data_IF_224562959854
#
_entry.id   IF_224562959854
#
_cell.length_a   1.000
_cell.length_b   1.000
_cell.length_c   1.000
_cell.angle_alpha   90.00
_cell.angle_beta   90.00
_cell.angle_gamma   90.00
#
_symmetry.space_group_name_H-M   'P 1'
#
loop_
_entity.id
_entity.type
_entity.pdbx_description
1 polymer ?
2 non-polymer ?
3 non-polymer ?
4 water ?
#
# COMPACT_ATOMS: atom_id res chain seq x y z
N UNK A 1 -8.39 -13.47 10.15
CA UNK A 1 -7.81 -12.14 10.40
C UNK A 1 -7.53 -11.38 9.06
N UNK A 2 -6.60 -11.80 8.19
CA UNK A 2 -6.31 -11.00 6.99
C UNK A 2 -7.09 -11.46 5.78
N UNK A 3 -7.90 -12.52 5.92
CA UNK A 3 -8.38 -13.24 4.74
C UNK A 3 -9.24 -12.43 3.78
N UNK A 4 -10.03 -11.49 4.28
CA UNK A 4 -10.88 -10.74 3.37
C UNK A 4 -10.09 -9.76 2.48
N UNK A 5 -8.81 -9.48 2.84
CA UNK A 5 -7.96 -8.65 2.02
C UNK A 5 -7.33 -9.40 0.85
N UNK A 6 -7.35 -10.74 0.91
CA UNK A 6 -6.60 -11.51 -0.09
C UNK A 6 -7.28 -11.45 -1.44
N UNK A 7 -6.49 -11.42 -2.49
CA UNK A 7 -6.97 -11.48 -3.85
C UNK A 7 -6.33 -10.43 -4.70
N UNK A 8 -6.96 -10.20 -5.86
CA UNK A 8 -6.49 -9.28 -6.86
C UNK A 8 -7.44 -8.08 -6.90
N UNK A 9 -6.85 -6.90 -6.83
CA UNK A 9 -7.57 -5.62 -6.69
C UNK A 9 -7.11 -4.65 -7.73
N UNK A 10 -8.03 -3.85 -8.27
CA UNK A 10 -7.73 -2.90 -9.31
C UNK A 10 -8.06 -1.50 -8.86
N UNK A 11 -7.21 -0.51 -9.15
CA UNK A 11 -7.48 0.88 -8.74
C UNK A 11 -8.67 1.43 -9.54
N UNK A 12 -9.62 2.02 -8.79
CA UNK A 12 -10.81 2.62 -9.42
C UNK A 12 -11.07 4.05 -8.94
N UNK A 13 -10.30 4.60 -8.03
CA UNK A 13 -10.44 6.01 -7.63
C UNK A 13 -9.18 6.42 -6.93
N UNK A 14 -8.80 7.69 -7.07
CA UNK A 14 -7.63 8.18 -6.36
C UNK A 14 -7.82 9.67 -6.05
N UNK A 15 -7.56 9.99 -4.77
CA UNK A 15 -7.67 11.36 -4.26
C UNK A 15 -6.35 11.74 -3.59
N UNK A 16 -5.78 12.85 -4.02
CA UNK A 16 -4.63 13.46 -3.39
C UNK A 16 -3.34 12.63 -3.51
N UNK A 17 -3.25 11.75 -4.51
CA UNK A 17 -1.99 10.99 -4.66
C UNK A 17 -0.86 11.90 -5.05
N UNK A 18 -1.11 12.93 -5.87
CA UNK A 18 -0.02 13.83 -6.19
C UNK A 18 0.51 14.52 -4.94
N UNK A 19 -0.39 14.97 -4.05
CA UNK A 19 0.03 15.57 -2.81
C UNK A 19 0.95 14.63 -2.01
N UNK A 20 0.54 13.38 -1.92
CA UNK A 20 1.31 12.37 -1.17
C UNK A 20 2.69 12.18 -1.79
N UNK A 21 2.72 11.96 -3.11
CA UNK A 21 3.98 11.78 -3.80
C UNK A 21 4.89 12.99 -3.65
N UNK A 22 4.31 14.18 -3.80
CA UNK A 22 5.15 15.37 -3.68
C UNK A 22 5.72 15.50 -2.28
N UNK A 23 4.95 15.15 -1.25
CA UNK A 23 5.42 15.19 0.14
C UNK A 23 6.64 14.28 0.32
N UNK A 24 6.62 13.12 -0.35
CA UNK A 24 7.73 12.16 -0.32
C UNK A 24 8.89 12.62 -1.19
N UNK A 25 8.81 13.71 -1.95
CA UNK A 25 9.89 14.16 -2.79
C UNK A 25 9.96 13.48 -4.16
N UNK A 26 8.88 12.85 -4.60
CA UNK A 26 8.84 12.26 -5.91
C UNK A 26 8.87 13.35 -6.98
N UNK A 27 9.70 13.18 -7.99
CA UNK A 27 9.83 14.18 -9.03
C UNK A 27 8.62 14.32 -9.94
N UNK A 28 8.53 15.49 -10.58
CA UNK A 28 7.30 15.83 -11.30
C UNK A 28 6.98 14.84 -12.41
N UNK A 29 7.99 14.32 -13.11
CA UNK A 29 7.72 13.44 -14.26
C UNK A 29 7.17 12.13 -13.81
N UNK A 30 7.74 11.61 -12.68
CA UNK A 30 7.18 10.40 -12.10
C UNK A 30 5.78 10.61 -11.60
N UNK A 31 5.52 11.77 -10.95
CA UNK A 31 4.16 12.03 -10.50
C UNK A 31 3.18 12.07 -11.67
N UNK A 32 3.61 12.67 -12.76
CA UNK A 32 2.77 12.81 -13.94
C UNK A 32 2.32 11.42 -14.40
N UNK A 33 3.30 10.51 -14.61
CA UNK A 33 2.95 9.18 -15.09
C UNK A 33 2.12 8.44 -14.06
N UNK A 34 2.52 8.53 -12.79
CA UNK A 34 1.79 7.85 -11.72
C UNK A 34 0.35 8.27 -11.63
N UNK A 35 0.06 9.56 -11.92
CA UNK A 35 -1.30 10.07 -11.82
C UNK A 35 -2.23 9.47 -12.84
N UNK A 36 -1.70 8.84 -13.88
CA UNK A 36 -2.48 8.21 -14.95
C UNK A 36 -2.34 6.68 -14.95
N UNK A 37 -1.69 6.14 -13.95
CA UNK A 37 -1.52 4.68 -13.85
C UNK A 37 -2.59 4.10 -12.95
N UNK A 38 -3.06 2.91 -13.25
CA UNK A 38 -4.04 2.20 -12.42
C UNK A 38 -3.43 0.85 -12.04
N UNK A 39 -2.79 0.76 -10.91
CA UNK A 39 -2.14 -0.50 -10.55
C UNK A 39 -3.17 -1.57 -10.22
N UNK A 40 -2.63 -2.80 -10.29
CA UNK A 40 -3.25 -3.99 -9.74
C UNK A 40 -2.48 -4.40 -8.51
N UNK A 41 -3.17 -4.60 -7.40
CA UNK A 41 -2.53 -5.07 -6.17
C UNK A 41 -3.02 -6.49 -5.91
N UNK A 42 -2.06 -7.38 -5.69
CA UNK A 42 -2.34 -8.79 -5.41
C UNK A 42 -1.84 -9.09 -4.01
N UNK A 43 -2.72 -9.58 -3.16
CA UNK A 43 -2.36 -9.92 -1.78
C UNK A 43 -2.60 -11.41 -1.61
N UNK A 44 -1.55 -12.14 -1.23
CA UNK A 44 -1.61 -13.59 -1.08
C UNK A 44 -1.01 -13.97 0.25
N UNK A 45 -1.40 -15.13 0.76
CA UNK A 45 -0.83 -15.65 2.00
C UNK A 45 -0.40 -17.08 1.79
N UNK A 46 0.66 -17.45 2.52
CA UNK A 46 1.11 -18.84 2.62
C UNK A 46 1.50 -19.01 4.08
N UNK A 47 0.61 -19.64 4.82
CA UNK A 47 0.82 -19.70 6.24
C UNK A 47 0.83 -18.31 6.81
N UNK A 48 1.90 -18.03 7.59
CA UNK A 48 2.16 -16.78 8.29
C UNK A 48 2.83 -15.75 7.40
N UNK A 49 3.00 -15.97 6.13
CA UNK A 49 3.71 -15.02 5.28
C UNK A 49 2.76 -14.44 4.23
N UNK A 50 2.69 -13.13 4.22
CA UNK A 50 1.95 -12.40 3.20
C UNK A 50 2.88 -11.88 2.12
N UNK A 51 2.36 -11.89 0.89
CA UNK A 51 3.04 -11.29 -0.22
C UNK A 51 2.09 -10.29 -0.86
N UNK A 52 2.59 -9.07 -1.05
CA UNK A 52 1.80 -7.97 -1.63
C UNK A 52 2.53 -7.48 -2.86
N UNK A 53 1.94 -7.70 -4.05
CA UNK A 53 2.46 -7.28 -5.32
C UNK A 53 1.65 -6.07 -5.83
N UNK A 54 2.39 -5.11 -6.35
CA UNK A 54 1.75 -3.95 -6.99
C UNK A 54 2.30 -3.91 -8.42
N UNK A 55 1.39 -4.09 -9.39
CA UNK A 55 1.78 -4.19 -10.78
C UNK A 55 1.18 -3.06 -11.58
N UNK A 56 1.95 -2.53 -12.50
CA UNK A 56 1.42 -1.48 -13.38
C UNK A 56 2.23 -1.39 -14.62
N UNK A 57 1.79 -0.51 -15.52
CA UNK A 57 2.53 -0.16 -16.72
C UNK A 57 3.76 0.69 -16.44
N UNK A 58 3.94 1.18 -15.22
CA UNK A 58 5.01 2.09 -14.87
C UNK A 58 5.98 1.45 -13.95
N UNK A 59 5.60 1.23 -12.69
CA UNK A 59 6.48 0.54 -11.71
C UNK A 59 5.80 -0.71 -11.21
N UNK A 60 6.61 -1.70 -10.82
CA UNK A 60 6.16 -2.89 -10.16
C UNK A 60 6.92 -3.05 -8.84
N UNK A 61 6.24 -3.52 -7.82
CA UNK A 61 6.87 -3.85 -6.55
C UNK A 61 6.33 -5.17 -6.08
N UNK A 62 7.11 -5.77 -5.08
CA UNK A 62 6.64 -6.95 -4.38
C UNK A 62 7.32 -6.93 -3.02
N UNK A 63 6.54 -7.18 -1.98
CA UNK A 63 7.05 -7.38 -0.65
C UNK A 63 6.49 -8.66 -0.06
N UNK A 64 7.28 -9.33 0.79
CA UNK A 64 6.81 -10.42 1.58
C UNK A 64 7.15 -10.15 3.05
N UNK A 65 6.24 -10.51 3.94
CA UNK A 65 6.41 -10.19 5.35
C UNK A 65 5.55 -11.09 6.19
N UNK A 66 5.92 -11.25 7.48
CA UNK A 66 4.99 -11.74 8.53
C UNK A 66 4.41 -10.56 9.23
N UNK A 67 3.12 -10.68 9.59
CA UNK A 67 2.49 -9.64 10.36
C UNK A 67 3.26 -9.48 11.65
N UNK A 68 3.51 -8.21 11.99
CA UNK A 68 4.11 -7.90 13.25
C UNK A 68 5.60 -8.11 13.34
N UNK A 69 6.27 -8.36 12.21
CA UNK A 69 7.71 -8.56 12.19
C UNK A 69 8.32 -7.57 11.22
N UNK A 70 9.25 -6.77 11.68
CA UNK A 70 9.87 -5.75 10.83
C UNK A 70 10.60 -6.37 9.66
N UNK A 71 10.61 -5.67 8.53
CA UNK A 71 11.30 -6.09 7.33
C UNK A 71 11.88 -4.88 6.63
N UNK A 72 12.97 -5.09 5.90
CA UNK A 72 13.51 -4.08 5.02
C UNK A 72 12.69 -4.01 3.74
N UNK A 73 12.52 -2.79 3.22
CA UNK A 73 11.75 -2.59 2.01
C UNK A 73 12.41 -1.47 1.20
N UNK A 74 12.35 -1.60 -0.13
CA UNK A 74 12.75 -0.55 -1.05
C UNK A 74 11.52 -0.18 -1.85
N UNK A 75 11.01 1.02 -1.63
CA UNK A 75 9.70 1.39 -2.19
C UNK A 75 9.78 1.69 -3.67
N UNK A 76 8.58 1.90 -4.27
CA UNK A 76 8.51 2.17 -5.70
C UNK A 76 9.28 3.42 -6.11
N UNK A 77 9.32 4.41 -5.19
CA UNK A 77 10.04 5.63 -5.38
C UNK A 77 11.46 5.58 -4.80
N UNK A 78 11.94 4.36 -4.54
CA UNK A 78 13.35 4.12 -4.19
C UNK A 78 13.77 4.57 -2.79
N UNK A 79 12.83 4.70 -1.88
CA UNK A 79 13.21 4.85 -0.46
C UNK A 79 13.58 3.50 0.15
N UNK A 80 14.66 3.49 0.94
CA UNK A 80 15.04 2.29 1.69
C UNK A 80 14.53 2.49 3.11
N UNK A 81 13.54 1.68 3.48
CA UNK A 81 12.79 1.89 4.71
C UNK A 81 12.78 0.64 5.56
N UNK A 82 12.45 0.83 6.83
CA UNK A 82 12.16 -0.23 7.79
C UNK A 82 10.66 -0.30 7.95
N UNK A 83 10.07 -1.44 7.69
CA UNK A 83 8.62 -1.57 7.60
C UNK A 83 8.07 -2.58 8.57
N UNK A 84 6.81 -2.39 8.94
CA UNK A 84 6.06 -3.40 9.68
C UNK A 84 4.63 -3.31 9.24
N UNK A 85 3.97 -4.45 9.12
CA UNK A 85 2.56 -4.52 8.77
C UNK A 85 1.86 -5.25 9.88
N UNK A 86 0.72 -4.74 10.35
CA UNK A 86 -0.05 -5.34 11.44
C UNK A 86 -1.55 -5.17 11.16
N UNK A 87 -2.37 -6.04 11.68
CA UNK A 87 -3.79 -5.73 11.78
C UNK A 87 -4.09 -4.87 13.01
N UNK A 88 -4.92 -3.85 12.79
CA UNK A 88 -5.26 -2.91 13.86
C UNK A 88 -6.72 -2.46 13.55
N UNK A 89 -7.62 -2.85 14.43
CA UNK A 89 -9.02 -2.47 14.16
C UNK A 89 -9.56 -3.08 12.92
N UNK A 90 -9.07 -4.24 12.53
CA UNK A 90 -9.48 -4.89 11.27
C UNK A 90 -8.87 -4.28 10.03
N UNK A 91 -7.98 -3.31 10.18
CA UNK A 91 -7.32 -2.67 9.06
C UNK A 91 -5.89 -3.21 8.95
N UNK A 92 -5.42 -3.36 7.74
CA UNK A 92 -4.04 -3.77 7.53
C UNK A 92 -3.20 -2.52 7.54
N UNK A 93 -2.32 -2.25 8.53
CA UNK A 93 -1.58 -1.02 8.70
C UNK A 93 -0.11 -1.28 8.39
N UNK A 94 0.40 -0.62 7.39
CA UNK A 94 1.80 -0.74 6.94
C UNK A 94 2.49 0.57 7.32
N UNK A 95 3.48 0.50 8.22
CA UNK A 95 4.26 1.65 8.65
C UNK A 95 5.65 1.56 8.09
N UNK A 96 6.12 2.59 7.43
CA UNK A 96 7.48 2.70 6.89
C UNK A 96 8.24 3.79 7.61
N UNK A 97 9.48 3.50 7.99
CA UNK A 97 10.35 4.45 8.73
C UNK A 97 11.68 4.60 7.98
N UNK A 98 12.13 5.82 7.82
CA UNK A 98 13.46 6.07 7.21
C UNK A 98 13.90 7.46 7.55
N UNK A 99 15.13 7.65 7.94
CA UNK A 99 15.67 8.99 8.18
C UNK A 99 14.84 9.75 9.24
N UNK A 100 14.25 9.04 10.20
CA UNK A 100 13.40 9.66 11.19
C UNK A 100 12.00 10.03 10.66
N UNK A 101 11.71 9.89 9.36
CA UNK A 101 10.42 10.09 8.77
C UNK A 101 9.59 8.83 8.90
N UNK A 102 8.28 9.00 8.76
CA UNK A 102 7.35 7.90 8.74
C UNK A 102 6.27 8.16 7.68
N UNK A 103 5.75 7.06 7.15
CA UNK A 103 4.51 7.12 6.39
C UNK A 103 3.71 5.88 6.70
N UNK A 104 2.40 6.02 6.68
CA UNK A 104 1.52 4.89 6.88
C UNK A 104 0.68 4.65 5.64
N UNK A 105 0.46 3.36 5.37
CA UNK A 105 -0.37 2.86 4.28
C UNK A 105 -1.41 1.98 4.93
N UNK A 106 -2.65 2.45 5.06
CA UNK A 106 -3.67 1.77 5.83
C UNK A 106 -4.71 1.24 4.85
N UNK A 107 -5.01 -0.06 4.93
CA UNK A 107 -6.01 -0.67 4.06
C UNK A 107 -7.18 -1.15 4.89
N UNK A 108 -8.38 -0.83 4.42
CA UNK A 108 -9.60 -1.22 5.10
C UNK A 108 -10.62 -1.60 4.07
N UNK A 109 -11.54 -2.46 4.46
CA UNK A 109 -12.61 -2.90 3.59
C UNK A 109 -13.85 -2.16 3.95
N UNK A 110 -14.47 -1.53 2.97
CA UNK A 110 -15.75 -0.76 3.14
C UNK A 110 -16.62 -1.14 1.94
N UNK A 111 -17.74 -1.82 2.25
CA UNK A 111 -18.67 -2.26 1.24
C UNK A 111 -18.03 -3.07 0.16
N UNK A 112 -17.11 -3.90 0.60
CA UNK A 112 -16.39 -4.78 -0.34
C UNK A 112 -15.28 -4.13 -1.11
N UNK A 113 -15.07 -2.84 -0.97
CA UNK A 113 -13.99 -2.15 -1.64
C UNK A 113 -12.82 -2.04 -0.70
N UNK A 114 -11.63 -2.05 -1.26
CA UNK A 114 -10.46 -1.82 -0.43
C UNK A 114 -10.10 -0.36 -0.55
N UNK A 115 -10.01 0.27 0.62
CA UNK A 115 -9.65 1.68 0.71
C UNK A 115 -8.25 1.77 1.32
N UNK A 116 -7.33 2.34 0.55
CA UNK A 116 -5.95 2.55 0.94
C UNK A 116 -5.77 4.03 1.28
N UNK A 117 -5.41 4.32 2.51
CA UNK A 117 -5.15 5.68 2.95
C UNK A 117 -3.66 5.82 3.19
N UNK A 118 -3.07 6.74 2.47
CA UNK A 118 -1.62 7.01 2.53
C UNK A 118 -1.44 8.31 3.28
N UNK A 119 -0.58 8.37 4.30
CA UNK A 119 -0.33 9.63 5.03
C UNK A 119 1.15 9.84 5.14
N UNK A 120 1.61 11.03 4.76
CA UNK A 120 3.01 11.43 5.00
C UNK A 120 2.95 12.94 5.24
N UNK A 121 3.63 13.40 6.28
CA UNK A 121 3.51 14.84 6.56
C UNK A 121 2.07 15.17 6.84
N UNK A 122 1.56 16.20 6.20
CA UNK A 122 0.16 16.54 6.30
C UNK A 122 -0.65 15.94 5.16
N UNK A 123 -0.01 15.33 4.16
CA UNK A 123 -0.71 14.81 2.99
C UNK A 123 -1.44 13.52 3.31
N UNK A 124 -2.70 13.46 2.90
CA UNK A 124 -3.54 12.30 3.09
C UNK A 124 -4.16 11.97 1.76
N UNK A 125 -3.81 10.79 1.22
CA UNK A 125 -4.33 10.29 -0.04
C UNK A 125 -5.23 9.10 0.22
N UNK A 126 -6.35 9.03 -0.52
CA UNK A 126 -7.22 7.89 -0.45
C UNK A 126 -7.37 7.27 -1.81
N UNK A 127 -7.03 5.99 -1.94
CA UNK A 127 -7.17 5.25 -3.15
C UNK A 127 -8.06 4.06 -2.95
N UNK A 128 -8.97 3.88 -3.89
CA UNK A 128 -9.97 2.84 -3.78
C UNK A 128 -9.69 1.78 -4.82
N UNK A 129 -9.71 0.53 -4.35
CA UNK A 129 -9.52 -0.64 -5.19
C UNK A 129 -10.76 -1.51 -5.15
N UNK A 130 -11.05 -2.14 -6.29
CA UNK A 130 -12.18 -3.07 -6.38
C UNK A 130 -11.65 -4.45 -6.76
N UNK A 131 -12.29 -5.45 -6.17
CA UNK A 131 -11.84 -6.82 -6.31
C UNK A 131 -12.08 -7.34 -7.71
N UNK A 132 -11.07 -7.94 -8.30
CA UNK A 132 -11.14 -8.75 -9.52
C UNK A 132 -11.42 -10.25 -9.20
N UNK A 133 -12.27 -10.83 -10.01
CA UNK A 133 -12.76 -12.19 -9.90
C UNK A 133 -11.66 -13.11 -10.16
X LIG B 1 -0.77 2.19 -4.30
X LIG B 1 -0.44 1.02 -3.97
X LIG B 1 -1.89 2.45 -4.86
X LIG B 1 0.14 3.35 -4.06
X LIG B 1 1.53 3.03 -3.57
X LIG B 1 2.44 4.22 -3.39
X LIG B 1 3.88 3.83 -3.08
X LIG B 1 4.79 5.01 -2.76
X LIG B 1 4.83 6.13 -3.76
X LIG B 1 5.32 5.67 -5.12
X LIG B 1 5.20 6.78 -6.16
X LIG B 1 5.73 6.43 -7.47
X LIG B 1 5.19 5.36 -8.22
X LIG B 1 3.79 5.18 -8.15
X LIG B 1 3.16 4.34 -9.22
X LIG B 1 2.39 3.15 -8.70
X LIG C 1 -9.34 5.54 -17.94
X LIG C 1 -8.49 4.67 -18.73
X LIG C 1 -9.00 3.26 -18.76
X LIG C 1 -8.89 2.65 -17.53
X LIG C 1 -9.25 1.28 -17.61
X LIG C 1 -9.11 0.57 -16.26
X LIG C 1 -9.84 1.23 -15.20
X LIG C 1 -11.26 1.25 -15.31
X LIG C 1 -11.87 1.79 -14.08
X LIG C 1 -11.54 3.15 -13.91
X LIG C 1 -12.27 3.79 -12.90
X LIG C 1 -11.80 5.23 -12.69
X LIG C 1 -10.47 5.22 -12.18
X LIG C 1 -10.15 6.50 -11.68
X LIG C 1 -8.79 6.53 -11.12
X LIG C 1 -7.86 6.79 -12.14
X LIG C 1 -6.53 6.94 -11.65
X LIG C 1 -5.59 7.15 -12.78
X LIG C 1 -5.85 8.46 -13.36
#
# INVERSE_FOLDING_TARGET
>A
MVDAFLGTWKLVDSKNFDDYMKSLGVGFATRQVASMTKPTTIIEKNGDILTLKTHSTFKNTEISFKLGVEFDETTADDRKVKSIVTLDGGKLVHLQKWDGQETTLVRELIDGKLILTLTHGTAVCTRTYEKEA
>B hetero
1 MYR C1 O1 O2 C2 C3 C4 C5 C6 C7 C8 C9 C10 C11 C12 C13 C14
>C hetero
1 P6G O1 C2 C3 O4 C5 C6 O7 C8 C9 O10 C11 C12 O13 C14 C15 O16 C17 C18 O19
#
